data_IF_597357025764
#
_entry.id   IF_597357025764
#
_cell.length_a   1.000
_cell.length_b   1.000
_cell.length_c   1.000
_cell.angle_alpha   90.00
_cell.angle_beta   90.00
_cell.angle_gamma   90.00
#
_symmetry.space_group_name_H-M   'P 1'
#
loop_
_entity.id
_entity.type
_entity.pdbx_description
1 polymer ?
#
# COMPACT_ATOMS: atom_id res chain seq x y z
N UNK A 1 73.62 7.57 49.53
CA UNK A 1 73.17 7.03 48.41
C UNK A 1 71.62 6.50 48.33
N UNK A 2 70.36 7.31 48.02
CA UNK A 2 69.15 7.17 47.79
C UNK A 2 68.34 6.74 46.67
N UNK A 3 68.37 5.24 46.62
CA UNK A 3 67.81 4.64 45.38
C UNK A 3 66.72 4.86 45.48
N UNK A 4 66.26 5.79 44.61
CA UNK A 4 64.73 6.28 43.93
C UNK A 4 64.03 5.13 43.04
N UNK A 5 62.88 4.52 43.67
CA UNK A 5 62.92 3.20 43.04
C UNK A 5 61.27 3.54 42.20
N UNK A 6 61.71 3.68 40.48
CA UNK A 6 60.76 4.33 39.69
C UNK A 6 59.85 3.11 39.57
N UNK A 7 59.42 1.84 40.12
CA UNK A 7 58.13 1.12 40.34
C UNK A 7 57.02 1.45 40.26
N UNK A 8 56.50 2.83 40.88
CA UNK A 8 55.15 3.15 41.51
C UNK A 8 54.55 4.19 40.10
N UNK A 9 55.32 4.73 39.18
CA UNK A 9 54.28 4.99 38.46
C UNK A 9 53.30 5.07 37.49
N UNK A 10 54.04 3.48 37.21
CA UNK A 10 53.51 2.29 35.62
C UNK A 10 51.81 2.22 35.91
N UNK A 11 51.84 2.34 37.32
CA UNK A 11 50.41 1.69 37.85
C UNK A 11 49.20 2.52 37.37
N UNK A 12 49.51 4.07 37.45
CA UNK A 12 48.30 4.94 37.67
C UNK A 12 47.79 5.34 35.92
N UNK A 13 48.11 4.95 34.93
CA UNK A 13 48.33 5.29 33.69
C UNK A 13 47.28 3.83 32.79
N UNK A 14 46.52 2.72 33.32
CA UNK A 14 45.92 1.99 33.04
C UNK A 14 44.82 2.26 33.68
N UNK A 15 44.08 2.62 34.37
CA UNK A 15 43.30 2.48 35.07
C UNK A 15 41.80 3.56 34.77
N UNK A 16 42.56 4.48 33.58
CA UNK A 16 41.49 5.68 33.00
C UNK A 16 40.83 5.37 32.18
N UNK A 17 40.95 4.21 31.25
CA UNK A 17 39.91 4.10 30.36
C UNK A 17 38.93 3.30 30.10
N UNK A 18 38.94 1.99 31.00
CA UNK A 18 37.92 0.99 31.21
C UNK A 18 36.34 1.94 32.02
N UNK A 19 36.38 2.83 32.58
CA UNK A 19 35.31 3.24 32.61
C UNK A 19 34.20 4.44 31.97
N UNK A 20 34.66 4.69 30.33
CA UNK A 20 33.99 5.88 29.80
C UNK A 20 33.20 4.65 28.57
N UNK A 21 33.13 3.17 28.83
CA UNK A 21 32.80 3.07 27.59
C UNK A 21 31.01 2.44 27.65
N UNK A 22 30.43 2.34 29.23
CA UNK A 22 29.30 1.85 29.78
C UNK A 22 28.43 3.01 29.54
N UNK A 23 28.30 4.46 29.64
CA UNK A 23 27.74 5.05 29.70
C UNK A 23 27.05 5.47 27.74
N UNK A 24 27.20 4.64 27.05
CA UNK A 24 26.99 5.52 25.53
C UNK A 24 25.27 4.50 25.51
N UNK A 25 24.05 5.49 25.60
CA UNK A 25 22.60 4.67 25.72
C UNK A 25 22.42 4.11 24.63
N UNK A 26 21.99 2.84 25.29
CA UNK A 26 21.61 1.82 23.52
C UNK A 26 20.69 2.46 22.80
N UNK A 27 20.98 3.37 22.12
CA UNK A 27 20.13 3.94 21.01
C UNK A 27 19.48 2.03 20.17
N UNK A 28 18.49 2.07 21.23
CA UNK A 28 17.83 0.69 20.54
C UNK A 28 17.08 1.47 19.35
N UNK A 29 17.91 1.34 18.02
CA UNK A 29 17.29 1.60 16.60
C UNK A 29 16.57 0.67 16.30
N UNK A 30 14.84 1.43 16.87
CA UNK A 30 13.55 0.67 16.49
C UNK A 30 13.45 0.60 15.30
N UNK A 31 13.36 -0.63 14.53
CA UNK A 31 13.85 -0.74 13.00
C UNK A 31 12.46 -0.56 13.01
N UNK A 32 12.09 1.01 12.32
CA UNK A 32 11.10 0.86 12.25
C UNK A 32 10.46 -0.02 10.86
N UNK A 33 9.88 -1.30 11.23
CA UNK A 33 10.08 -1.73 9.87
C UNK A 33 8.57 -1.03 9.19
N UNK A 34 8.88 -0.99 7.92
CA UNK A 34 7.93 -0.49 7.23
C UNK A 34 6.86 -1.71 6.89
N UNK A 35 5.78 -1.55 7.07
CA UNK A 35 5.00 -2.46 6.66
C UNK A 35 4.94 -2.89 5.34
N UNK A 36 5.15 -4.28 4.95
CA UNK A 36 5.47 -5.06 3.70
C UNK A 36 4.09 -4.19 3.03
N UNK A 37 4.57 -3.78 1.68
CA UNK A 37 3.51 -3.74 0.40
C UNK A 37 2.24 -4.36 0.33
N UNK A 38 0.98 -4.20 0.19
CA UNK A 38 0.24 -5.12 -0.10
C UNK A 38 0.29 -5.10 -1.63
N UNK A 39 -0.40 -6.30 -1.96
CA UNK A 39 -0.96 -6.41 -3.31
C UNK A 39 -2.07 -6.68 -3.38
N UNK A 40 -3.00 -5.98 -4.59
CA UNK A 40 -4.08 -6.55 -5.11
C UNK A 40 -3.87 -6.70 -6.93
N UNK A 41 -4.19 -8.06 -7.06
CA UNK A 41 -3.98 -8.21 -8.62
C UNK A 41 -5.58 -8.51 -9.24
N UNK A 42 -6.23 -7.03 -10.29
CA UNK A 42 -6.91 -7.19 -10.94
C UNK A 42 -6.91 -7.68 -12.51
N UNK A 43 -8.19 -7.97 -12.92
CA UNK A 43 -8.31 -8.36 -14.39
C UNK A 43 -9.52 -7.72 -15.05
N UNK A 44 -9.70 -6.57 -15.91
CA UNK A 44 -10.99 -6.35 -16.43
C UNK A 44 -10.90 -7.48 -18.00
N UNK A 45 -12.11 -8.08 -17.54
CA UNK A 45 -12.55 -9.43 -18.21
C UNK A 45 -12.79 -9.09 -19.66
N UNK A 46 -13.41 -7.56 -19.90
CA UNK A 46 -13.91 -6.84 -21.35
C UNK A 46 -12.90 -6.74 -22.15
N UNK A 47 -11.92 -6.05 -21.49
CA UNK A 47 -10.82 -5.39 -22.18
C UNK A 47 -9.55 -6.21 -22.35
N UNK A 48 -9.69 -7.06 -21.06
CA UNK A 48 -8.30 -8.29 -21.02
C UNK A 48 -7.32 -7.67 -20.27
N UNK A 49 -7.60 -6.37 -19.93
CA UNK A 49 -6.07 -5.48 -19.02
C UNK A 49 -6.03 -6.43 -17.98
N UNK A 50 -4.63 -6.12 -17.17
CA UNK A 50 -4.25 -6.58 -16.01
C UNK A 50 -3.24 -5.48 -15.10
N UNK A 51 -4.07 -5.21 -13.52
CA UNK A 51 -3.22 -4.63 -13.04
C UNK A 51 -2.75 -5.41 -11.81
N UNK A 52 -1.37 -4.95 -10.93
CA UNK A 52 -1.42 -5.35 -9.79
C UNK A 52 -0.98 -4.05 -9.20
N UNK A 53 -1.86 -4.01 -7.72
CA UNK A 53 -1.74 -2.31 -7.41
C UNK A 53 -1.58 -2.53 -5.86
N UNK A 54 -0.28 -1.98 -5.97
CA UNK A 54 0.31 -2.18 -4.30
C UNK A 54 -0.18 -1.03 -3.38
N UNK A 55 -0.29 -1.40 -2.52
CA UNK A 55 -1.08 -0.16 -1.02
C UNK A 55 -0.66 -0.81 0.14
N UNK A 56 -0.39 0.74 1.17
CA UNK A 56 0.42 0.29 2.45
C UNK A 56 -0.77 0.88 3.16
N UNK A 57 -1.00 -0.38 4.40
CA UNK A 57 -1.85 -0.22 5.41
C UNK A 57 -1.56 1.23 5.78
N UNK A 58 -2.77 2.07 6.16
CA UNK A 58 -2.43 3.41 6.93
C UNK A 58 -1.97 4.46 5.87
N UNK A 59 -1.60 3.96 4.80
CA UNK A 59 -0.97 5.49 3.67
C UNK A 59 -1.91 5.07 2.47
N UNK A 60 -2.72 4.17 2.53
CA UNK A 60 -3.43 3.37 0.83
C UNK A 60 -2.76 4.01 -0.10
N UNK A 61 -3.34 3.49 -1.56
CA UNK A 61 -2.58 3.88 -3.00
C UNK A 61 -2.06 5.09 -3.47
N UNK A 62 -1.45 5.16 -4.16
CA UNK A 62 -0.57 6.21 -4.26
C UNK A 62 -1.18 6.72 -5.71
N UNK A 63 -0.80 8.47 -5.58
CA UNK A 63 -2.03 8.99 -6.45
C UNK A 63 -1.81 8.31 -7.95
N UNK A 64 -0.74 7.37 -8.46
CA UNK A 64 -0.45 6.91 -9.50
C UNK A 64 -0.85 5.46 -9.59
N UNK A 65 -1.03 4.99 -8.45
CA UNK A 65 -1.71 3.75 -8.67
C UNK A 65 -3.01 3.79 -8.90
N UNK A 66 -3.44 5.00 -7.97
CA UNK A 66 -5.30 5.32 -8.38
C UNK A 66 -5.43 5.26 -9.62
N UNK A 67 -4.49 6.48 -10.36
CA UNK A 67 -5.08 6.97 -12.07
C UNK A 67 -5.02 5.42 -12.71
N UNK A 68 -4.13 4.45 -12.41
CA UNK A 68 -4.08 3.22 -13.41
C UNK A 68 -5.51 2.24 -12.87
N UNK A 69 -5.68 2.23 -11.36
CA UNK A 69 -7.52 1.85 -11.42
C UNK A 69 -8.06 2.26 -11.84
N UNK A 70 -8.67 3.65 -12.01
CA UNK A 70 -9.49 4.69 -12.52
C UNK A 70 -9.55 4.33 -13.93
N UNK A 71 -8.21 4.07 -14.87
CA UNK A 71 -8.52 3.52 -16.30
C UNK A 71 -8.58 2.22 -16.05
N UNK A 72 -8.37 1.19 -15.66
CA UNK A 72 -8.68 -0.23 -15.50
C UNK A 72 -10.16 -0.12 -15.80
N UNK A 73 -10.26 0.71 -14.61
CA UNK A 73 -11.99 0.70 -14.33
C UNK A 73 -12.97 1.08 -14.93
N UNK A 74 -12.52 2.49 -15.80
CA UNK A 74 -13.19 3.12 -17.18
C UNK A 74 -14.34 2.40 -18.03
N UNK A 75 -15.11 3.27 -18.32
CA UNK A 75 -16.42 2.95 -19.41
C UNK A 75 -15.69 2.61 -20.52
N UNK A 76 -15.96 1.05 -21.09
CA UNK A 76 -15.19 0.28 -21.88
C UNK A 76 -16.25 0.77 -23.22
N UNK A 77 -17.74 1.62 -23.07
CA UNK A 77 -18.41 1.53 -24.42
C UNK A 77 -17.73 2.95 -24.51
N UNK A 78 -17.33 4.00 -23.96
CA UNK A 78 -17.08 5.32 -24.32
C UNK A 78 -15.83 6.33 -24.08
N UNK A 79 -15.03 4.70 -23.34
CA UNK A 79 -13.52 4.92 -22.71
C UNK A 79 -13.24 6.27 -21.99
N UNK A 80 -14.12 6.56 -21.19
CA UNK A 80 -14.40 7.25 -19.82
C UNK A 80 -14.10 6.82 -19.10
N UNK A 81 -13.01 7.68 -18.53
CA UNK A 81 -12.18 7.54 -17.29
C UNK A 81 -12.71 8.36 -16.12
N UNK A 82 -13.08 8.29 -15.14
CA UNK A 82 -13.97 8.02 -13.59
C UNK A 82 -13.03 7.92 -12.55
N UNK A 83 -12.77 9.12 -11.65
CA UNK A 83 -12.45 8.87 -10.16
C UNK A 83 -13.10 7.75 -9.08
N UNK A 84 -12.15 6.98 -8.96
CA UNK A 84 -12.87 5.63 -8.11
C UNK A 84 -12.65 6.18 -7.06
N UNK A 85 -13.77 5.27 -6.03
CA UNK A 85 -13.40 6.08 -4.15
C UNK A 85 -12.52 4.83 -4.06
N UNK A 86 -11.06 5.46 -3.39
CA UNK A 86 -10.12 4.36 -2.96
C UNK A 86 -10.46 3.70 -1.96
N UNK A 87 -11.75 3.87 -0.93
CA UNK A 87 -12.16 2.70 -0.16
C UNK A 87 -13.15 1.63 -0.74
N UNK A 88 -13.04 1.77 -2.04
CA UNK A 88 -13.36 0.00 -2.74
C UNK A 88 -12.32 -0.28 -2.92
N UNK A 89 -11.27 -0.39 -3.37
CA UNK A 89 -10.13 -0.88 -3.17
C UNK A 89 -9.50 -1.43 -1.96
N UNK A 90 -9.48 -1.37 -0.47
CA UNK A 90 -9.28 -1.74 0.50
C UNK A 90 -10.41 -2.45 1.10
N UNK A 91 -11.97 -2.17 0.29
CA UNK A 91 -12.93 -2.91 0.92
C UNK A 91 -12.54 -4.30 0.06
N UNK A 92 -12.06 -4.53 -1.35
CA UNK A 92 -11.72 -5.89 -1.92
C UNK A 92 -10.67 -6.55 -1.44
N UNK A 93 -9.53 -5.65 -0.46
CA UNK A 93 -8.65 -5.94 0.21
C UNK A 93 -8.87 -7.05 1.30
N UNK A 94 -10.30 -6.30 2.26
CA UNK A 94 -10.70 -7.20 3.33
C UNK A 94 -11.56 -8.14 2.78
N UNK A 95 -12.73 -7.90 1.72
CA UNK A 95 -12.97 -9.44 1.36
C UNK A 95 -12.16 -10.60 1.07
N UNK A 96 -11.41 -10.09 0.49
CA UNK A 96 -10.61 -11.54 0.17
C UNK A 96 -9.29 -12.06 1.66
N UNK A 97 -9.63 -11.09 2.37
CA UNK A 97 -8.84 -11.27 3.41
C UNK A 97 -9.85 -11.99 4.58
N UNK A 98 -11.19 -11.70 4.30
CA UNK A 98 -12.38 -12.60 5.49
C UNK A 98 -12.42 -13.89 4.49
N UNK A 99 -12.37 -14.23 2.91
CA UNK A 99 -12.47 -15.37 2.65
C UNK A 99 -11.51 -16.53 2.56
N UNK A 100 -10.42 -15.89 2.63
CA UNK A 100 -8.91 -16.59 2.48
C UNK A 100 -8.39 -16.52 0.91
N UNK A 101 -8.77 -15.69 0.12
CA UNK A 101 -8.12 -15.86 -0.91
C UNK A 101 -7.30 -14.77 -1.12
N UNK A 102 -6.17 -14.73 -0.42
CA UNK A 102 -5.07 -14.17 -0.48
C UNK A 102 -4.78 -13.81 -2.27
N UNK A 103 -4.06 -13.25 -2.29
CA UNK A 103 -3.47 -12.82 -3.62
C UNK A 103 -4.23 -13.49 -4.82
N UNK A 104 -5.20 -13.72 -4.83
CA UNK A 104 -5.99 -14.00 -6.31
C UNK A 104 -6.82 -13.23 -6.82
N UNK A 105 -6.67 -13.43 -8.32
CA UNK A 105 -7.03 -12.46 -9.46
C UNK A 105 -8.52 -11.71 -8.77
N UNK A 106 -8.66 -10.91 -9.10
CA UNK A 106 -9.88 -10.09 -9.14
C UNK A 106 -10.50 -9.61 -10.42
N UNK A 107 -11.28 -10.13 -10.86
CA UNK A 107 -12.21 -9.99 -12.35
C UNK A 107 -12.86 -9.00 -12.26
N UNK A 108 -13.32 -8.12 -12.61
CA UNK A 108 -13.79 -6.47 -13.26
C UNK A 108 -14.22 -7.20 -14.08
N UNK A 109 -16.35 -7.24 -13.95
CA UNK A 109 -16.89 -7.05 -14.92
C UNK A 109 -17.65 -5.81 -15.43
N UNK A 110 -17.59 -5.28 -14.39
CA UNK A 110 -17.97 -3.58 -15.14
C UNK A 110 -17.27 -3.00 -13.79
N UNK A 111 -16.54 -1.65 -14.09
CA UNK A 111 -16.37 -0.79 -13.36
C UNK A 111 -17.03 0.74 -13.87
N UNK A 112 -16.55 1.70 -13.51
CA UNK A 112 -17.59 3.15 -14.06
C UNK A 112 -18.22 2.82 -15.40
N UNK A 113 -19.54 3.24 -15.25
CA UNK A 113 -20.64 3.74 -16.72
C UNK A 113 -20.41 5.00 -16.53
N UNK A 114 -20.47 5.69 -17.78
CA UNK A 114 -20.84 6.62 -18.18
C UNK A 114 -22.69 7.07 -18.05
N UNK A 115 -22.77 8.11 -17.85
CA UNK A 115 -24.20 8.31 -17.97
C UNK A 115 -25.37 7.92 -18.94
N UNK A 116 -24.17 7.92 -20.10
CA UNK A 116 -24.60 8.16 -21.86
C UNK A 116 -25.05 6.63 -21.44
N UNK A 117 -24.24 5.60 -21.49
CA UNK A 117 -23.82 4.07 -21.50
C UNK A 117 -24.88 3.72 -20.40
N UNK A 118 -24.95 4.24 -19.19
CA UNK A 118 -26.24 3.63 -18.52
C UNK A 118 -27.69 3.81 -19.22
N UNK A 119 -28.03 5.34 -20.22
CA UNK A 119 -29.32 5.63 -20.23
C UNK A 119 -28.98 4.35 -21.78
N UNK A 120 -28.10 4.51 -22.10
CA UNK A 120 -28.06 3.44 -23.60
C UNK A 120 -28.33 1.99 -22.93
N UNK A 121 -28.26 1.60 -21.89
CA UNK A 121 -28.39 0.18 -21.05
C UNK A 121 -29.92 0.08 -20.81
N UNK A 122 -30.30 1.45 -19.61
CA UNK A 122 -31.87 1.43 -18.97
C UNK A 122 -32.74 1.32 -20.48
N UNK A 123 -32.36 1.81 -21.60
CA UNK A 123 -33.40 1.91 -22.96
C UNK A 123 -33.56 0.55 -23.34
N UNK A 124 -32.57 -0.72 -23.09
CA UNK A 124 -32.92 -2.08 -23.39
C UNK A 124 -33.08 -2.84 -22.54
N UNK A 125 -32.87 -2.57 -21.33
CA UNK A 125 -32.90 -3.49 -19.90
C UNK A 125 -33.79 -3.06 -18.81
N UNK A 126 -35.35 -2.89 -18.52
CA UNK A 126 -35.47 -2.75 -17.39
C UNK A 126 -34.76 -2.73 -15.85
N UNK A 127 -34.04 -4.54 -16.26
CA UNK A 127 -33.03 -4.30 -14.59
C UNK A 127 -31.99 -3.18 -14.64
N UNK A 128 -31.61 -2.19 -15.86
CA UNK A 128 -30.50 -1.53 -15.83
C UNK A 128 -31.34 -0.10 -15.02
N UNK A 129 -30.72 0.08 -13.60
CA UNK A 129 -31.53 1.37 -12.35
C UNK A 129 -31.01 2.55 -13.69
N UNK A 130 -31.72 3.43 -13.59
CA UNK A 130 -31.43 5.12 -14.38
C UNK A 130 -30.53 5.42 -13.43
N UNK A 131 -30.45 5.60 -11.89
CA UNK A 131 -29.59 6.01 -11.39
C UNK A 131 -28.75 5.01 -10.36
N UNK A 132 -27.94 4.70 -11.79
CA UNK A 132 -26.77 3.25 -11.05
C UNK A 132 -25.95 3.56 -10.28
N UNK A 133 -25.25 3.37 -9.38
CA UNK A 133 -23.88 3.78 -8.81
C UNK A 133 -22.93 3.12 -9.11
N UNK A 134 -22.66 3.01 -10.46
CA UNK A 134 -22.06 2.74 -11.22
C UNK A 134 -21.36 3.99 -12.48
N UNK A 135 -22.52 4.89 -12.33
CA UNK A 135 -22.27 6.41 -12.45
C UNK A 135 -20.96 7.01 -11.76
N UNK A 136 -21.13 7.04 -10.75
CA UNK A 136 -20.46 7.65 -9.21
C UNK A 136 -19.45 7.44 -9.15
N UNK A 137 -18.82 6.49 -9.86
CA UNK A 137 -17.21 5.90 -9.50
C UNK A 137 -16.67 4.71 -7.94
#
# INVERSE_FOLDING_TARGET
MSHINHGRRKWLSLGGIVLGASLLPNTVLAAVSTPKPRLLSFRNINTGEKLSAEFALGRGFSNATLRLLDHLLRDKRTNQVHRMDPNLFTKFYQVQQNLGLRNTEIQIICGYRSAASNAAMHRRSRGVASNSYHIRG
#
